data_IF_071600876997
#
_entry.id   IF_071600876997
#
_cell.length_a   1.000
_cell.length_b   1.000
_cell.length_c   1.000
_cell.angle_alpha   90.00
_cell.angle_beta   90.00
_cell.angle_gamma   90.00
#
_symmetry.space_group_name_H-M   'P 1'
#
loop_
_entity.id
_entity.type
_entity.pdbx_description
1 polymer ?
#
# COMPACT_ATOMS: atom_id res chain seq x y z
N UNK A 1 -0.66 -0.85 -14.66
CA UNK A 1 -1.93 -0.11 -13.96
C UNK A 1 -2.72 -1.41 -12.66
N UNK A 2 -2.50 -1.04 -11.30
CA UNK A 2 -3.23 -1.78 -10.38
C UNK A 2 -3.80 -0.64 -9.84
N UNK A 3 -5.19 -1.20 -8.78
CA UNK A 3 -5.94 -0.94 -8.07
C UNK A 3 -5.99 -1.28 -6.22
N UNK A 4 -5.64 -0.27 -5.53
CA UNK A 4 -5.31 -0.43 -3.87
C UNK A 4 -6.69 0.05 -3.51
N UNK A 5 -7.43 -0.80 -2.64
CA UNK A 5 -8.51 -0.09 -1.66
C UNK A 5 -7.76 -0.15 -0.26
N UNK A 6 -7.90 0.91 0.36
CA UNK A 6 -7.24 1.12 2.00
C UNK A 6 -7.87 1.75 2.61
N UNK A 7 -8.33 1.74 3.90
CA UNK A 7 -9.59 2.33 4.84
C UNK A 7 -9.06 3.88 4.47
N UNK A 8 -10.22 4.64 4.96
CA UNK A 8 -10.17 6.15 4.65
C UNK A 8 -9.38 6.45 5.37
N UNK A 9 -9.21 6.51 7.10
CA UNK A 9 -8.01 6.58 7.89
C UNK A 9 -6.68 6.74 7.61
N UNK A 10 -6.63 5.99 6.85
CA UNK A 10 -5.21 5.67 5.84
C UNK A 10 -4.61 6.53 4.77
N UNK A 11 -5.37 7.05 4.34
CA UNK A 11 -5.33 7.77 3.11
C UNK A 11 -4.06 9.18 3.89
N UNK A 12 -4.41 9.56 4.95
CA UNK A 12 -3.62 11.02 5.18
C UNK A 12 -2.23 10.50 5.34
N UNK A 13 -2.22 8.84 6.04
CA UNK A 13 -0.58 8.30 5.93
C UNK A 13 0.07 8.00 4.87
N UNK A 14 -0.60 7.42 3.79
CA UNK A 14 -0.50 7.16 2.42
C UNK A 14 0.14 8.86 1.68
N UNK A 15 -0.61 9.27 1.90
CA UNK A 15 -0.38 10.92 1.68
C UNK A 15 1.05 11.63 1.82
N UNK A 16 0.95 11.12 3.19
CA UNK A 16 2.22 11.83 3.99
C UNK A 16 1.97 13.52 4.13
N UNK A 17 2.49 14.19 5.20
CA UNK A 17 2.72 15.40 5.46
C UNK A 17 3.09 16.40 4.44
N UNK A 18 2.21 17.21 3.29
CA UNK A 18 2.78 18.31 2.02
C UNK A 18 2.75 17.04 1.22
N UNK A 19 2.47 15.55 0.91
CA UNK A 19 2.58 14.50 -0.06
C UNK A 19 4.16 13.82 -0.01
N UNK A 20 4.57 14.10 1.10
CA UNK A 20 6.23 13.58 0.98
C UNK A 20 6.39 11.94 1.34
N UNK A 21 5.13 11.09 1.79
CA UNK A 21 4.79 10.04 1.54
C UNK A 21 5.08 9.56 0.19
N UNK A 22 3.66 9.65 -0.53
CA UNK A 22 3.49 9.80 -2.21
C UNK A 22 4.68 9.90 -3.09
N UNK A 23 5.06 11.00 -3.26
CA UNK A 23 6.45 11.31 -3.59
C UNK A 23 7.33 10.02 -3.27
N UNK A 24 7.77 9.88 -2.20
CA UNK A 24 9.07 8.90 -2.15
C UNK A 24 8.46 7.53 -2.70
N UNK A 25 7.13 7.37 -2.60
CA UNK A 25 6.56 5.88 -3.07
C UNK A 25 7.21 6.14 -4.80
N UNK A 26 6.67 7.18 -5.57
CA UNK A 26 6.49 7.11 -6.29
C UNK A 26 7.85 7.69 -7.31
N UNK A 27 8.83 8.48 -6.58
CA UNK A 27 9.82 8.47 -7.13
C UNK A 27 10.69 7.44 -7.08
N UNK A 28 10.79 6.23 -5.97
CA UNK A 28 11.83 4.93 -5.74
C UNK A 28 11.14 3.92 -6.63
N UNK A 29 9.71 3.88 -6.59
CA UNK A 29 9.59 2.62 -7.49
C UNK A 29 8.86 3.22 -9.32
N UNK A 30 9.72 4.52 -9.64
CA UNK A 30 9.12 4.69 -10.92
C UNK A 30 7.93 4.67 -11.11
N UNK A 31 6.96 4.88 -10.21
CA UNK A 31 5.24 5.06 -10.56
C UNK A 31 4.51 6.28 -10.73
N UNK A 32 3.44 6.19 -11.32
CA UNK A 32 2.71 7.84 -10.72
C UNK A 32 1.56 6.95 -9.82
N UNK A 33 0.85 7.69 -8.96
CA UNK A 33 0.02 7.14 -7.87
C UNK A 33 -1.18 8.33 -7.94
N UNK A 34 -2.59 7.55 -7.99
CA UNK A 34 -3.27 9.45 -7.96
C UNK A 34 -4.67 8.63 -7.09
N UNK A 35 -5.16 9.14 -5.75
CA UNK A 35 -5.77 9.13 -4.66
C UNK A 35 -6.91 9.49 -4.55
N UNK A 36 -8.05 8.97 -5.04
CA UNK A 36 -9.16 8.67 -4.80
C UNK A 36 -10.02 8.61 -3.28
N UNK A 37 -9.63 10.43 -2.86
CA UNK A 37 -9.95 10.29 -1.04
C UNK A 37 -11.38 9.91 -0.74
N UNK A 38 -12.38 9.83 -1.81
CA UNK A 38 -13.46 10.03 -1.40
C UNK A 38 -14.07 8.34 -1.47
N UNK A 39 -13.78 7.89 -2.35
CA UNK A 39 -13.97 6.02 -2.59
C UNK A 39 -12.59 5.45 -2.20
N UNK A 40 -11.72 5.70 -1.25
CA UNK A 40 -10.50 5.48 -0.89
C UNK A 40 -9.75 4.23 -1.47
N UNK A 41 -10.11 4.63 -2.93
CA UNK A 41 -8.82 3.95 -4.00
C UNK A 41 -7.44 4.64 -4.72
N UNK A 42 -6.30 3.81 -4.49
CA UNK A 42 -5.43 4.22 -4.93
C UNK A 42 -5.33 3.56 -6.27
N UNK A 43 -4.74 4.19 -7.45
CA UNK A 43 -4.74 4.19 -8.53
C UNK A 43 -2.96 4.14 -8.46
N UNK A 44 -2.82 3.58 -9.36
CA UNK A 44 -0.94 3.49 -9.53
C UNK A 44 -0.45 2.51 -10.78
N UNK A 45 0.41 3.45 -11.62
CA UNK A 45 0.36 2.94 -13.07
C UNK A 45 2.08 3.43 -13.24
N UNK A 46 2.29 2.94 -14.25
CA UNK A 46 3.95 2.47 -14.53
C UNK A 46 4.40 1.79 -15.64
N UNK A 47 4.28 2.63 -16.84
CA UNK A 47 4.28 2.13 -18.44
C UNK A 47 5.82 1.14 -18.99
N UNK A 48 6.53 1.38 -17.95
CA UNK A 48 7.77 0.71 -18.25
C UNK A 48 8.48 -0.15 -17.62
N UNK A 49 8.07 -0.33 -16.03
CA UNK A 49 8.46 -1.11 -15.24
C UNK A 49 7.15 -1.97 -14.10
N UNK A 50 6.75 -3.42 -14.81
CA UNK A 50 5.44 -4.00 -14.28
C UNK A 50 6.09 -4.47 -12.73
N UNK A 51 7.34 -4.87 -12.23
CA UNK A 51 7.42 -5.18 -11.30
C UNK A 51 7.37 -3.94 -9.92
N UNK A 52 7.98 -2.89 -10.78
CA UNK A 52 8.10 -1.96 -9.51
C UNK A 52 6.75 -1.43 -9.21
N UNK A 53 5.29 -1.30 -10.04
CA UNK A 53 4.11 -1.33 -9.83
C UNK A 53 3.89 -2.34 -8.89
N UNK A 54 3.94 -3.45 -8.89
CA UNK A 54 3.56 -4.20 -7.91
C UNK A 54 4.07 -3.77 -6.15
N UNK A 55 5.68 -3.66 -6.43
CA UNK A 55 6.11 -3.18 -5.20
C UNK A 55 5.72 -1.93 -4.42
N UNK A 56 4.96 -1.34 -5.21
CA UNK A 56 4.52 0.26 -5.20
C UNK A 56 3.17 -0.28 -4.44
N UNK A 57 2.21 -1.27 -5.12
CA UNK A 57 1.22 -1.42 -4.49
C UNK A 57 0.98 -2.93 -3.63
N UNK A 58 1.92 -3.20 -2.88
CA UNK A 58 2.57 -3.76 -1.30
C UNK A 58 2.88 -2.78 -0.80
N UNK A 59 3.50 -1.69 -1.17
CA UNK A 59 3.76 -0.43 0.07
C UNK A 59 2.09 0.00 0.00
N UNK A 60 1.79 0.72 -0.77
CA UNK A 60 0.20 0.98 -0.36
C UNK A 60 -0.70 0.19 0.56
N UNK A 61 -0.62 -1.04 -0.06
CA UNK A 61 -1.28 -2.19 1.43
C UNK A 61 -0.65 -2.14 2.45
N UNK A 62 0.27 -2.06 2.69
CA UNK A 62 0.88 -2.15 3.94
C UNK A 62 0.83 -1.29 5.25
N UNK A 63 1.00 0.20 4.11
CA UNK A 63 0.69 1.07 5.05
C UNK A 63 -0.82 1.25 5.37
N UNK A 64 -1.97 0.62 4.05
CA UNK A 64 -3.25 0.40 4.53
C UNK A 64 -3.54 0.14 4.95
N UNK A 65 -2.93 -1.53 6.20
CA UNK A 65 -2.89 -2.12 6.73
C UNK A 65 -2.16 -1.70 8.25
N UNK A 66 -1.77 -0.68 8.06
CA UNK A 66 -1.67 0.06 9.94
C UNK A 66 0.27 -0.26 9.87
N UNK A 67 0.70 -0.66 9.12
CA UNK A 67 2.68 -0.31 8.63
C UNK A 67 3.09 0.98 8.58
N UNK A 68 4.17 1.75 9.36
CA UNK A 68 4.24 3.04 9.36
C UNK A 68 4.76 2.80 7.61
N UNK A 69 4.78 4.12 7.20
CA UNK A 69 5.23 4.42 5.84
C UNK A 69 7.18 4.43 5.85
N UNK A 70 7.80 4.48 6.99
CA UNK A 70 9.57 4.08 7.41
C UNK A 70 9.31 2.35 6.92
N UNK A 71 8.31 1.57 7.83
CA UNK A 71 8.74 0.00 7.62
C UNK A 71 7.90 -0.29 6.12
N UNK A 72 6.83 0.51 5.53
CA UNK A 72 6.56 -0.09 4.19
C UNK A 72 7.30 0.48 3.05
N UNK A 73 8.22 1.42 3.44
CA UNK A 73 9.48 1.55 2.12
C UNK A 73 10.17 0.52 2.39
N UNK A 74 10.78 0.18 3.37
CA UNK A 74 11.60 -1.00 3.01
C UNK A 74 11.48 -2.52 2.32
N UNK A 75 10.19 -2.57 1.78
CA UNK A 75 10.01 -3.17 0.46
C UNK A 75 10.53 -2.96 -0.80
N UNK A 76 11.09 -1.82 -1.20
CA UNK A 76 11.83 -0.81 -2.01
C UNK A 76 13.13 -1.54 -2.26
N UNK A 77 13.96 -1.81 -0.78
CA UNK A 77 15.40 -1.46 -0.44
C UNK A 77 15.95 -2.53 -0.06
N UNK A 78 14.76 -3.94 -0.13
CA UNK A 78 15.66 -5.28 0.45
C UNK A 78 14.60 -6.21 -0.36
N UNK A 79 15.44 -6.94 -1.81
CA UNK A 79 14.88 -8.16 -2.14
C UNK A 79 14.02 -9.01 -1.07
N UNK A 80 14.71 -9.23 -0.05
CA UNK A 80 14.21 -10.31 0.77
C UNK A 80 13.35 -10.19 1.78
N UNK A 81 12.88 -8.77 1.42
CA UNK A 81 11.62 -8.48 2.52
C UNK A 81 10.32 -8.42 1.28
N UNK A 82 9.21 -9.36 1.66
CA UNK A 82 8.14 -9.50 1.31
C UNK A 82 7.03 -9.17 2.18
N UNK A 83 5.68 -8.56 1.26
CA UNK A 83 4.92 -7.73 1.70
C UNK A 83 3.50 -9.57 1.70
N UNK A 84 3.29 -9.96 2.79
CA UNK A 84 2.41 -11.19 2.99
C UNK A 84 0.85 -10.46 3.57
N UNK A 85 -0.30 -11.14 3.03
CA UNK A 85 -1.57 -10.69 3.85
C UNK A 85 -1.92 -11.96 4.13
N UNK A 86 -2.44 -12.29 5.00
CA UNK A 86 -3.41 -13.22 5.45
C UNK A 86 -4.39 -13.39 5.90
N UNK A 87 -5.47 -13.45 4.79
CA UNK A 87 -7.33 -13.18 5.88
C UNK A 87 -7.77 -14.16 6.70
N UNK A 88 -7.63 -14.12 8.03
CA UNK A 88 -8.21 -15.24 8.94
C UNK A 88 -9.36 -15.19 9.25
N UNK A 89 -10.25 -14.35 8.36
CA UNK A 89 -11.87 -14.23 8.87
C UNK A 89 -12.36 -15.98 7.94
N UNK A 90 -11.63 -16.15 7.23
CA UNK A 90 -12.13 -17.22 6.68
C UNK A 90 -11.51 -19.07 7.39
N UNK A 91 -11.00 -18.32 8.22
CA UNK A 91 -10.43 -19.33 9.45
C UNK A 91 -10.87 -19.82 10.80
N UNK A 92 -11.75 -18.36 10.91
CA UNK A 92 -12.67 -18.56 11.80
C UNK A 92 -14.44 -18.80 11.72
N UNK A 93 -14.81 -19.62 13.05
CA UNK A 93 -16.17 -20.18 12.87
C UNK A 93 -17.29 -18.98 12.91
N UNK A 94 -17.23 -18.02 13.89
CA UNK A 94 -17.55 -16.40 13.81
C UNK A 94 -16.89 -16.45 14.56
N UNK A 95 -17.46 -14.43 15.05
CA UNK A 95 -16.71 -13.04 15.06
C UNK A 95 -16.17 -13.27 16.45
N UNK A 96 -16.61 -14.09 17.68
CA UNK A 96 -15.69 -14.75 18.65
C UNK A 96 -14.14 -15.17 18.35
N UNK A 97 -13.99 -15.74 17.40
CA UNK A 97 -12.86 -16.37 17.14
C UNK A 97 -11.71 -15.54 16.64
N UNK A 98 -12.53 -14.27 15.91
CA UNK A 98 -11.53 -13.39 15.26
C UNK A 98 -11.60 -11.91 16.77
N UNK A 99 -11.47 -12.04 17.87
CA UNK A 99 -11.48 -11.37 18.99
C UNK A 99 -10.13 -11.35 19.82
#
# INVERSE_FOLDING_TARGET
>A
MQYVKIPGERIGVLIGEGGATLQKIESHANVTIEVDSDNHRVQIENTEAPFEELAAADIVKAIGRGFSPKVALSLLKDDNITFDLIELKRLSRNENDMR
#
